data_IF_439767021775
#
_entry.id   IF_439767021775
#
_cell.length_a   1.000
_cell.length_b   1.000
_cell.length_c   1.000
_cell.angle_alpha   90.00
_cell.angle_beta   90.00
_cell.angle_gamma   90.00
#
_symmetry.space_group_name_H-M   'P 1'
#
loop_
_entity.id
_entity.type
_entity.pdbx_description
1 polymer ?
#
# COMPACT_ATOMS: atom_id res chain seq x y z
N UNK A 1 -22.27 32.78 3.75
CA UNK A 1 -20.98 31.80 3.79
C UNK A 1 -20.98 30.73 4.04
N UNK A 2 -21.94 29.75 3.21
CA UNK A 2 -21.60 28.48 3.39
C UNK A 2 -19.99 27.81 3.36
N UNK A 3 -20.13 26.85 4.53
CA UNK A 3 -19.17 25.45 4.45
C UNK A 3 -19.46 24.88 5.56
N UNK A 4 -20.24 23.83 5.44
CA UNK A 4 -20.52 22.14 4.99
C UNK A 4 -19.50 21.13 5.89
N UNK A 5 -20.19 21.44 6.94
CA UNK A 5 -19.44 20.05 7.40
C UNK A 5 -20.15 18.34 6.59
N UNK A 6 -18.78 17.73 6.52
CA UNK A 6 -18.84 16.99 5.22
C UNK A 6 -19.90 15.69 6.40
N UNK A 7 -20.72 15.38 5.10
CA UNK A 7 -21.91 14.48 5.63
C UNK A 7 -21.05 13.10 4.97
N UNK A 8 -19.83 12.91 5.59
CA UNK A 8 -19.73 11.28 5.06
C UNK A 8 -20.65 10.44 5.13
N UNK A 9 -21.44 9.79 4.04
CA UNK A 9 -21.99 8.30 4.40
C UNK A 9 -21.58 7.58 4.60
N UNK A 10 -21.86 6.75 6.06
CA UNK A 10 -21.91 5.75 5.86
C UNK A 10 -22.90 4.68 5.81
N UNK A 11 -22.39 3.94 4.34
CA UNK A 11 -22.75 3.61 3.74
C UNK A 11 -22.25 2.49 2.32
N UNK A 12 -21.22 1.15 3.48
CA UNK A 12 -21.24 0.37 2.18
C UNK A 12 -21.49 -0.60 3.17
N UNK A 13 -22.60 -1.19 2.62
CA UNK A 13 -23.41 -2.42 2.79
C UNK A 13 -22.58 -3.44 1.76
N UNK A 14 -22.07 -4.19 2.13
CA UNK A 14 -21.33 -5.46 1.57
C UNK A 14 -22.11 -6.27 1.84
N UNK A 15 -23.41 -6.88 1.85
CA UNK A 15 -23.48 -8.02 2.43
C UNK A 15 -22.71 -9.31 1.60
N UNK A 16 -21.94 -9.90 2.77
CA UNK A 16 -21.61 -11.41 2.75
C UNK A 16 -21.65 -12.29 3.21
N UNK A 17 -23.05 -12.76 3.34
CA UNK A 17 -24.27 -13.94 3.94
C UNK A 17 -23.32 -14.97 3.30
N UNK A 18 -22.45 -15.23 4.15
CA UNK A 18 -21.89 -16.44 3.90
C UNK A 18 -22.27 -16.93 5.12
N UNK A 19 -23.19 -17.82 4.27
CA UNK A 19 -23.66 -19.35 5.77
C UNK A 19 -22.50 -20.33 6.01
N UNK A 20 -23.24 -20.21 7.79
CA UNK A 20 -22.45 -21.16 8.52
C UNK A 20 -23.59 -22.15 9.17
N UNK A 21 -24.36 -22.88 8.37
CA UNK A 21 -25.57 -23.64 8.70
C UNK A 21 -25.03 -24.36 9.90
N UNK A 22 -25.72 -24.21 11.47
CA UNK A 22 -25.89 -24.95 12.39
C UNK A 22 -27.33 -25.65 12.79
N UNK A 23 -27.83 -26.60 11.57
CA UNK A 23 -28.85 -27.43 11.78
C UNK A 23 -29.29 -27.66 13.23
N UNK A 24 -30.18 -27.79 13.86
CA UNK A 24 -30.97 -28.15 15.05
C UNK A 24 -30.77 -27.29 16.34
N UNK A 25 -31.62 -26.75 16.40
CA UNK A 25 -32.70 -26.84 17.42
C UNK A 25 -33.40 -25.78 18.50
N UNK A 26 -35.01 -25.18 18.36
CA UNK A 26 -35.38 -24.54 19.42
C UNK A 26 -34.80 -23.10 19.52
N UNK A 27 -35.95 -21.91 19.54
CA UNK A 27 -37.15 -21.76 18.95
C UNK A 27 -37.61 -20.49 19.19
N UNK A 28 -38.85 -20.08 18.26
CA UNK A 28 -39.30 -18.66 18.01
C UNK A 28 -39.57 -17.81 19.40
N UNK A 29 -39.46 -16.84 19.29
CA UNK A 29 -40.14 -15.53 19.66
C UNK A 29 -39.54 -14.12 19.24
N UNK A 30 -40.55 -13.25 18.32
CA UNK A 30 -40.26 -12.29 18.14
C UNK A 30 -41.03 -11.15 18.56
N UNK A 31 -40.58 -10.61 20.09
CA UNK A 31 -41.20 -9.79 20.42
C UNK A 31 -40.13 -8.46 20.85
N UNK A 32 -40.28 -7.74 20.10
CA UNK A 32 -40.30 -6.16 19.80
C UNK A 32 -39.13 -5.42 20.76
N UNK A 33 -38.81 -4.00 20.25
CA UNK A 33 -37.68 -3.47 20.10
C UNK A 33 -37.65 -3.18 22.06
N UNK A 34 -36.69 -3.49 22.64
CA UNK A 34 -35.40 -2.56 23.06
C UNK A 34 -34.38 -2.44 22.37
N UNK A 35 -34.45 -1.19 21.23
CA UNK A 35 -32.90 -1.37 20.48
C UNK A 35 -31.90 -0.87 21.92
N UNK A 36 -31.39 -1.69 22.28
CA UNK A 36 -30.22 -1.33 23.63
C UNK A 36 -29.13 -0.53 22.82
N UNK A 37 -28.86 0.43 23.47
CA UNK A 37 -27.75 1.44 22.91
C UNK A 37 -26.33 0.93 23.53
N UNK A 38 -26.15 -0.26 23.83
CA UNK A 38 -25.45 -1.05 24.43
C UNK A 38 -24.58 -1.58 23.36
N UNK A 39 -25.43 -2.26 22.38
CA UNK A 39 -24.86 -2.77 21.00
C UNK A 39 -23.50 -1.92 20.26
N UNK A 40 -24.35 -1.09 19.63
CA UNK A 40 -23.35 0.07 19.25
C UNK A 40 -21.98 0.31 19.79
N UNK A 41 -22.04 0.44 21.04
CA UNK A 41 -20.85 1.08 22.37
C UNK A 41 -19.64 0.01 22.11
N UNK A 42 -19.85 -1.58 22.02
CA UNK A 42 -19.86 -2.02 22.34
C UNK A 42 -18.99 -2.96 20.77
N UNK A 43 -19.57 -2.71 19.83
CA UNK A 43 -18.68 -2.76 18.55
C UNK A 43 -17.91 -1.82 17.96
N UNK A 44 -18.09 -0.46 18.84
CA UNK A 44 -17.14 0.82 18.67
C UNK A 44 -15.45 0.29 19.29
N UNK A 45 -15.86 -0.50 20.51
CA UNK A 45 -14.86 -0.93 21.12
C UNK A 45 -13.62 -2.13 20.97
N UNK A 46 -14.69 -2.90 19.94
CA UNK A 46 -14.11 -4.02 19.03
C UNK A 46 -12.72 -3.70 18.46
N UNK A 47 -13.51 -2.80 17.86
CA UNK A 47 -13.11 -2.02 16.21
C UNK A 47 -11.83 -1.17 16.85
N UNK A 48 -12.11 -0.58 17.55
CA UNK A 48 -10.91 0.30 18.10
C UNK A 48 -9.50 -0.90 18.63
N UNK A 49 -9.92 -1.99 19.43
CA UNK A 49 -8.87 -2.79 19.65
C UNK A 49 -8.44 -3.27 18.83
N UNK A 50 -9.35 -4.00 17.86
CA UNK A 50 -8.83 -4.47 16.86
C UNK A 50 -7.69 -3.47 15.74
N UNK A 51 -7.64 -2.13 15.06
CA UNK A 51 -7.29 -1.78 15.15
C UNK A 51 -5.80 -1.09 15.76
N UNK A 52 -5.55 -1.21 17.21
CA UNK A 52 -4.48 -1.42 17.82
C UNK A 52 -3.80 -1.97 18.04
N UNK A 53 -4.25 -3.23 18.26
CA UNK A 53 -3.54 -4.48 18.01
C UNK A 53 -2.62 -4.57 15.89
N UNK A 54 -3.49 -4.03 15.45
CA UNK A 54 -2.78 -4.13 13.83
C UNK A 54 -1.84 -2.85 13.59
N UNK A 55 -1.85 -1.75 14.54
CA UNK A 55 -1.36 -0.97 14.15
C UNK A 55 0.19 -1.25 15.67
N UNK A 56 -0.02 -2.16 16.36
CA UNK A 56 1.57 -2.66 17.44
C UNK A 56 2.00 -3.47 16.24
N UNK A 57 1.46 -4.55 15.58
CA UNK A 57 1.84 -5.05 14.95
C UNK A 57 2.57 -4.39 13.35
N UNK A 58 2.26 -3.25 13.35
CA UNK A 58 3.47 -3.27 12.21
C UNK A 58 4.68 -2.54 12.75
N UNK A 59 4.48 -1.63 13.95
CA UNK A 59 5.32 -1.57 14.78
C UNK A 59 6.57 -1.92 15.42
N UNK A 60 7.73 -2.24 14.68
CA UNK A 60 9.00 -3.19 15.17
C UNK A 60 8.99 -2.93 16.61
N UNK A 61 9.22 -3.75 17.38
CA UNK A 61 9.34 -3.95 18.93
C UNK A 61 8.29 -3.72 19.82
N UNK A 62 7.63 -4.07 19.62
CA UNK A 62 6.02 -3.47 20.41
C UNK A 62 4.94 -4.24 20.16
N UNK A 63 5.04 -5.52 22.00
CA UNK A 63 4.85 -6.73 22.31
C UNK A 63 3.62 -6.53 23.28
N UNK A 64 4.34 -5.60 23.76
CA UNK A 64 2.94 -5.45 24.88
C UNK A 64 3.56 -3.65 25.70
N UNK A 65 2.59 -2.97 25.41
CA UNK A 65 2.59 -1.66 26.00
C UNK A 65 1.11 -0.68 26.31
N UNK A 66 1.02 0.05 26.87
CA UNK A 66 -0.31 0.75 27.03
C UNK A 66 -0.16 1.89 26.33
N UNK A 67 -2.17 2.00 25.58
CA UNK A 67 -2.55 2.69 24.86
C UNK A 67 -1.55 3.68 24.02
N UNK A 68 -1.02 4.82 25.25
CA UNK A 68 -0.41 5.83 25.25
C UNK A 68 0.87 5.75 24.50
N UNK A 69 1.48 4.55 24.68
CA UNK A 69 3.14 4.08 23.81
C UNK A 69 3.07 3.80 22.81
N UNK A 70 1.51 2.92 22.54
CA UNK A 70 1.77 2.44 21.17
C UNK A 70 1.39 3.55 19.92
N UNK A 71 0.84 4.72 20.40
CA UNK A 71 0.68 5.83 19.83
C UNK A 71 1.72 6.91 20.05
N UNK A 72 2.61 6.72 20.91
CA UNK A 72 3.94 7.17 20.69
C UNK A 72 5.06 6.98 19.97
N UNK A 73 5.01 5.71 19.69
CA UNK A 73 5.71 4.57 19.12
C UNK A 73 5.77 4.72 17.68
N UNK A 74 4.50 4.80 17.72
CA UNK A 74 3.71 4.79 15.94
C UNK A 74 4.61 6.20 15.06
N UNK A 75 4.46 7.32 15.91
CA UNK A 75 4.60 8.92 16.03
C UNK A 75 5.98 8.91 15.89
N UNK A 76 6.83 8.08 16.43
CA UNK A 76 8.37 8.33 16.50
C UNK A 76 8.88 6.91 14.89
N UNK A 77 8.17 5.97 15.02
CA UNK A 77 8.53 5.00 13.67
C UNK A 77 8.03 5.80 12.52
N UNK A 78 7.30 6.45 12.58
CA UNK A 78 6.85 7.82 11.21
C UNK A 78 8.07 9.08 10.63
N UNK A 79 8.65 9.52 11.95
CA UNK A 79 9.42 10.24 11.75
C UNK A 79 10.70 9.48 11.57
N UNK A 80 11.48 8.76 12.22
CA UNK A 80 12.25 7.69 11.71
C UNK A 80 11.97 7.08 9.72
N UNK A 81 10.95 7.01 9.30
CA UNK A 81 10.89 6.39 8.03
C UNK A 81 10.75 7.71 7.49
N UNK A 82 10.40 9.16 7.66
CA UNK A 82 10.60 10.06 6.82
C UNK A 82 11.96 10.60 6.59
N UNK A 83 12.63 10.94 7.55
CA UNK A 83 14.17 10.77 7.44
C UNK A 83 14.89 9.71 6.67
N UNK A 84 14.79 8.41 6.93
CA UNK A 84 15.53 7.72 5.83
C UNK A 84 14.94 7.59 3.87
N UNK A 85 13.50 8.09 3.98
CA UNK A 85 12.95 8.52 3.11
C UNK A 85 13.92 9.43 2.48
N UNK A 86 14.14 10.71 3.39
CA UNK A 86 14.93 11.94 2.84
C UNK A 86 16.57 11.45 3.03
N UNK A 87 16.95 11.13 3.67
CA UNK A 87 18.32 10.19 3.34
C UNK A 87 18.42 9.72 2.12
N UNK A 88 17.96 9.00 1.82
CA UNK A 88 17.80 7.93 0.41
C UNK A 88 17.45 8.87 -0.85
N UNK A 89 16.19 9.99 -0.94
CA UNK A 89 16.42 11.12 -1.94
C UNK A 89 17.47 12.09 -1.70
N UNK A 90 18.43 12.52 -0.38
CA UNK A 90 19.84 13.06 -0.78
C UNK A 90 20.79 12.31 -1.54
N UNK A 91 20.87 11.02 -1.34
CA UNK A 91 21.77 10.05 -2.41
C UNK A 91 21.17 9.98 -3.51
N UNK A 92 19.96 10.63 -3.80
CA UNK A 92 19.36 10.28 -5.41
C UNK A 92 18.89 11.64 -5.31
N UNK A 93 19.48 13.05 -5.05
CA UNK A 93 19.56 14.25 -5.32
C UNK A 93 18.34 14.41 -6.56
N UNK A 94 17.25 15.80 -6.20
CA UNK A 94 15.95 15.57 -6.96
C UNK A 94 16.16 15.70 -8.37
N UNK A 95 15.90 14.13 -9.02
CA UNK A 95 16.00 13.78 -10.13
C UNK A 95 14.05 14.58 -10.43
N UNK A 96 14.37 15.86 -10.75
CA UNK A 96 13.49 16.40 -11.60
C UNK A 96 13.05 15.39 -13.04
N UNK A 97 12.05 14.59 -12.80
CA UNK A 97 11.96 13.84 -14.20
C UNK A 97 11.23 15.00 -14.86
N UNK A 98 12.12 15.25 -15.90
CA UNK A 98 11.61 16.01 -17.11
C UNK A 98 12.21 17.72 -16.92
N UNK A 99 12.99 18.09 -17.91
CA UNK A 99 13.95 19.40 -19.02
C UNK A 99 15.38 19.94 -18.23
N UNK A 100 15.87 19.40 -18.97
CA UNK A 100 16.78 20.52 -19.09
C UNK A 100 17.51 22.17 -18.70
N UNK A 101 18.55 22.10 -18.35
CA UNK A 101 19.12 23.04 -19.01
C UNK A 101 20.95 22.85 -18.56
N UNK A 102 21.74 22.48 -18.61
CA UNK A 102 22.95 22.51 -18.85
C UNK A 102 23.84 21.91 -19.82
N UNK A 103 24.33 22.73 -20.88
CA UNK A 103 24.92 22.38 -22.04
C UNK A 103 26.27 21.41 -22.03
N UNK A 104 26.38 20.23 -22.20
CA UNK A 104 27.51 19.68 -22.90
C UNK A 104 27.11 18.04 -22.79
N UNK A 105 26.67 18.01 -24.50
CA UNK A 105 26.94 16.45 -25.22
C UNK A 105 26.47 15.19 -24.54
N UNK A 106 25.36 14.62 -24.78
CA UNK A 106 24.94 13.26 -24.34
C UNK A 106 24.53 12.84 -23.14
N UNK A 107 23.55 13.46 -23.04
CA UNK A 107 21.84 13.08 -22.38
C UNK A 107 21.82 11.91 -22.56
N UNK A 108 22.46 10.32 -21.80
CA UNK A 108 21.95 9.57 -22.10
C UNK A 108 20.29 8.64 -22.01
N UNK A 109 19.71 8.93 -22.31
CA UNK A 109 18.30 9.04 -22.00
C UNK A 109 18.10 7.49 -21.51
N UNK A 110 17.68 7.27 -20.50
CA UNK A 110 17.73 5.86 -20.13
C UNK A 110 16.42 5.14 -20.73
N UNK A 111 16.00 3.50 -20.67
CA UNK A 111 15.08 3.11 -21.36
C UNK A 111 14.37 3.00 -20.15
N UNK A 112 12.73 3.44 -20.34
CA UNK A 112 11.54 2.78 -19.58
C UNK A 112 11.85 1.04 -19.73
N UNK A 113 12.11 0.60 -18.40
CA UNK A 113 11.96 -1.17 -18.57
C UNK A 113 10.32 -1.26 -17.67
N UNK A 114 9.47 -2.06 -17.76
CA UNK A 114 8.50 -2.66 -17.19
C UNK A 114 8.73 -4.38 -17.38
N UNK A 115 8.00 -5.02 -15.70
CA UNK A 115 8.05 -6.80 -15.89
C UNK A 115 6.97 -7.00 -15.66
N UNK A 116 6.55 -8.32 -16.20
CA UNK A 116 5.07 -8.68 -15.50
C UNK A 116 5.28 -10.52 -15.72
N UNK A 117 4.63 -10.92 -14.24
CA UNK A 117 4.67 -12.24 -14.16
C UNK A 117 3.25 -13.09 -14.92
N UNK A 118 3.47 -13.71 -15.90
CA UNK A 118 2.57 -14.50 -16.60
C UNK A 118 2.94 -15.80 -15.88
N UNK A 119 1.94 -16.69 -14.75
CA UNK A 119 2.04 -18.12 -14.42
C UNK A 119 3.69 -18.57 -14.42
N UNK A 120 4.42 -19.03 -15.75
CA UNK A 120 5.28 -19.72 -15.56
C UNK A 120 6.62 -18.77 -16.66
N UNK A 121 6.25 -17.46 -16.88
CA UNK A 121 6.68 -16.93 -18.06
C UNK A 121 6.70 -15.63 -17.35
N UNK A 122 8.27 -14.76 -17.91
CA UNK A 122 8.24 -13.55 -17.48
C UNK A 122 8.28 -12.62 -18.66
N UNK A 123 7.20 -11.39 -18.65
CA UNK A 123 7.38 -10.43 -19.81
C UNK A 123 8.14 -9.19 -19.27
N UNK A 124 9.21 -9.09 -20.51
CA UNK A 124 9.87 -7.88 -19.95
C UNK A 124 9.80 -6.98 -21.29
N UNK A 125 9.29 -5.52 -20.75
CA UNK A 125 9.16 -4.61 -21.94
C UNK A 125 10.03 -3.34 -21.64
N UNK A 126 10.61 -3.36 -22.75
CA UNK A 126 11.52 -1.80 -22.68
C UNK A 126 10.89 -0.77 -23.89
N UNK A 127 11.10 0.05 -22.90
CA UNK A 127 10.63 1.50 -24.20
C UNK A 127 11.99 2.30 -24.29
N UNK A 128 12.52 2.52 -24.97
CA UNK A 128 13.70 3.57 -25.67
C UNK A 128 13.48 4.22 -26.72
N UNK A 129 14.30 5.12 -26.90
CA UNK A 129 14.64 5.97 -27.90
C UNK A 129 14.98 5.14 -29.05
N UNK A 130 14.82 5.23 -30.22
CA UNK A 130 14.82 4.26 -31.33
C UNK A 130 16.38 4.90 -31.95
N UNK A 131 17.23 4.40 -31.14
CA UNK A 131 18.58 4.85 -31.12
C UNK A 131 19.55 3.40 -31.54
N UNK A 132 20.31 2.81 -32.70
CA UNK A 132 20.54 2.15 -32.87
C UNK A 132 21.46 1.22 -31.59
N UNK A 133 22.17 2.89 -31.06
CA UNK A 133 23.07 2.53 -30.56
C UNK A 133 22.98 1.60 -28.59
N UNK A 134 21.68 2.43 -28.77
CA UNK A 134 20.76 1.53 -26.95
C UNK A 134 20.17 0.56 -27.42
N UNK A 135 19.59 0.30 -28.77
CA UNK A 135 19.04 -0.96 -28.94
C UNK A 135 20.03 -2.04 -28.95
N UNK A 136 21.17 -1.94 -29.02
CA UNK A 136 22.66 -2.84 -29.14
C UNK A 136 22.70 -2.74 -27.98
N UNK A 137 23.09 -1.70 -27.54
CA UNK A 137 23.35 -1.88 -25.62
C UNK A 137 22.40 -2.75 -24.44
N UNK A 138 21.51 -2.62 -25.14
CA UNK A 138 20.32 -3.45 -24.26
C UNK A 138 20.33 -4.46 -24.68
N UNK A 139 20.41 -5.21 -26.29
CA UNK A 139 20.94 -6.45 -26.09
C UNK A 139 22.02 -7.68 -25.74
N UNK A 140 22.99 -6.62 -26.20
CA UNK A 140 23.96 -7.25 -25.40
C UNK A 140 24.01 -7.80 -23.67
N UNK A 141 23.09 -6.77 -23.33
CA UNK A 141 22.76 -6.56 -21.91
C UNK A 141 21.75 -7.83 -21.47
N UNK A 142 20.88 -8.07 -22.31
CA UNK A 142 19.76 -9.34 -22.61
C UNK A 142 20.85 -10.75 -22.86
N UNK A 143 21.47 -10.99 -23.64
CA UNK A 143 22.51 -11.74 -24.08
C UNK A 143 23.13 -12.23 -22.76
N UNK A 144 24.13 -11.07 -21.72
CA UNK A 144 24.65 -11.44 -20.98
C UNK A 144 24.09 -11.65 -19.66
N UNK A 145 22.54 -11.81 -19.70
CA UNK A 145 22.08 -12.34 -18.48
C UNK A 145 21.42 -13.34 -18.90
N UNK A 146 21.24 -13.85 -19.94
CA UNK A 146 21.17 -15.16 -20.49
C UNK A 146 19.29 -15.83 -20.34
N UNK A 147 18.66 -14.24 -20.91
CA UNK A 147 17.72 -13.97 -21.07
C UNK A 147 17.14 -14.10 -22.82
N UNK A 148 17.88 -13.75 -23.10
CA UNK A 148 17.93 -15.00 -24.61
C UNK A 148 18.52 -15.96 -24.66
N UNK A 149 17.65 -17.11 -24.53
CA UNK A 149 17.88 -18.51 -24.66
C UNK A 149 18.17 -18.75 -26.20
N UNK A 150 19.05 -18.48 -26.74
CA UNK A 150 19.49 -19.25 -28.21
C UNK A 150 19.95 -20.33 -28.19
#
# INVERSE_FOLDING_TARGET
MEESGENWPCDSDLEICDDVIFEDGESESCDEEIRDSTDKNGRYERDLREKMLTLSAIIPGLEKMDDTSILDKARQYVKQLQERVNELKEDVGPTNIYSDNCGTSNHNILPNVKARVLQKQVLITIHCEKQKSVMLKILTHLENLHLLGL
#
